data_IF_801141420470
#
_entry.id   IF_801141420470
#
_cell.length_a   1.000
_cell.length_b   1.000
_cell.length_c   1.000
_cell.angle_alpha   90.00
_cell.angle_beta   90.00
_cell.angle_gamma   90.00
#
_symmetry.space_group_name_H-M   'P 1'
#
loop_
_entity.id
_entity.type
_entity.pdbx_description
1 polymer ?
#
# COMPACT_ATOMS: atom_id res chain seq x y z
N UNK A 1 -26.76 -21.54 -26.66
CA UNK A 1 -26.33 -22.43 -25.39
C UNK A 1 -26.05 -21.15 -24.22
N UNK A 2 -26.17 -21.18 -22.99
CA UNK A 2 -26.04 -19.64 -22.24
C UNK A 2 -24.36 -19.34 -22.12
N UNK A 3 -23.83 -20.01 -22.36
CA UNK A 3 -21.96 -20.16 -22.32
C UNK A 3 -21.68 -19.24 -23.80
N UNK A 4 -22.66 -19.46 -24.99
CA UNK A 4 -21.96 -18.54 -26.36
C UNK A 4 -22.66 -17.36 -25.83
N UNK A 5 -23.96 -17.25 -25.19
CA UNK A 5 -24.48 -15.45 -24.59
C UNK A 5 -22.78 -14.87 -23.88
N UNK A 6 -22.41 -15.70 -22.96
CA UNK A 6 -21.44 -15.31 -22.06
C UNK A 6 -20.61 -14.47 -23.22
N UNK A 7 -19.77 -15.54 -23.59
CA UNK A 7 -18.64 -15.04 -24.52
C UNK A 7 -18.80 -14.15 -25.79
N UNK A 8 -20.17 -14.10 -26.16
CA UNK A 8 -20.72 -12.79 -27.11
C UNK A 8 -20.48 -11.51 -26.30
N UNK A 9 -20.93 -11.45 -25.13
CA UNK A 9 -21.48 -10.58 -24.41
C UNK A 9 -19.69 -9.64 -23.75
N UNK A 10 -18.60 -11.24 -23.80
CA UNK A 10 -17.73 -10.58 -23.33
C UNK A 10 -16.47 -9.98 -24.30
N UNK A 11 -16.85 -10.71 -25.39
CA UNK A 11 -15.84 -10.29 -26.44
C UNK A 11 -16.53 -8.55 -26.98
N UNK A 12 -18.11 -8.53 -27.00
CA UNK A 12 -18.99 -6.81 -27.25
C UNK A 12 -17.90 -6.40 -26.27
N UNK A 13 -17.94 -6.41 -24.72
CA UNK A 13 -17.17 -5.43 -24.27
C UNK A 13 -15.84 -5.09 -24.55
N UNK A 14 -15.20 -6.17 -24.47
CA UNK A 14 -13.64 -6.02 -25.60
C UNK A 14 -13.30 -5.15 -26.45
N UNK A 15 -14.61 -5.35 -27.20
CA UNK A 15 -14.26 -4.35 -28.64
C UNK A 15 -14.69 -3.07 -27.96
N UNK A 16 -15.66 -2.95 -27.48
CA UNK A 16 -15.80 -1.48 -27.10
C UNK A 16 -14.71 -1.00 -26.19
N UNK A 17 -14.28 -1.97 -25.32
CA UNK A 17 -12.71 -1.24 -24.38
C UNK A 17 -11.37 -1.10 -25.48
N UNK A 18 -11.98 -1.57 -26.49
CA UNK A 18 -10.38 -1.55 -27.49
C UNK A 18 -10.67 -0.20 -28.07
N UNK A 19 -11.75 -0.14 -28.15
CA UNK A 19 -12.30 1.49 -29.00
C UNK A 19 -12.25 2.52 -28.56
N UNK A 20 -12.47 2.59 -27.19
CA UNK A 20 -12.29 3.36 -25.94
C UNK A 20 -10.86 3.64 -25.76
N UNK A 21 -9.89 2.67 -25.62
CA UNK A 21 -8.24 2.57 -25.54
C UNK A 21 -7.62 3.33 -26.81
N UNK A 22 -8.32 2.88 -28.16
CA UNK A 22 -7.38 3.45 -29.33
C UNK A 22 -7.17 4.87 -29.50
N UNK A 23 -8.57 5.62 -28.42
CA UNK A 23 -8.75 7.32 -28.61
C UNK A 23 -7.89 7.98 -28.02
N UNK A 24 -6.83 7.28 -26.81
CA UNK A 24 -5.94 7.87 -26.01
C UNK A 24 -4.59 6.83 -26.40
N UNK A 25 -3.81 7.86 -26.64
CA UNK A 25 -2.40 8.25 -27.48
C UNK A 25 -1.16 7.50 -25.94
N UNK A 26 -1.45 7.44 -24.76
CA UNK A 26 -0.69 7.49 -23.52
C UNK A 26 -1.30 6.88 -22.94
N UNK A 27 -0.69 5.56 -22.19
CA UNK A 27 -1.61 4.64 -21.53
C UNK A 27 -0.82 4.71 -20.49
N UNK A 28 -1.28 5.22 -19.15
CA UNK A 28 -0.52 4.78 -18.29
C UNK A 28 -1.06 3.58 -17.48
N UNK A 29 -0.72 2.76 -16.99
CA UNK A 29 -0.93 1.71 -16.29
C UNK A 29 -0.28 2.19 -14.77
N UNK A 30 -0.73 2.55 -13.82
CA UNK A 30 -0.35 2.20 -12.19
C UNK A 30 -0.37 1.34 -11.85
N UNK A 31 1.37 0.87 -11.63
CA UNK A 31 1.89 -0.53 -11.48
C UNK A 31 1.55 -0.74 -9.95
N UNK A 32 1.65 -1.34 -9.22
CA UNK A 32 1.84 -1.75 -7.55
C UNK A 32 3.10 -0.68 -7.24
N UNK A 33 3.95 -0.96 -7.93
CA UNK A 33 5.14 -0.40 -7.77
C UNK A 33 5.32 1.01 -7.51
N UNK A 34 4.50 1.92 -8.78
CA UNK A 34 3.87 3.08 -8.43
C UNK A 34 3.15 3.99 -7.39
N UNK A 35 2.32 2.55 -6.88
CA UNK A 35 1.91 3.15 -5.27
C UNK A 35 3.14 3.93 -3.86
N UNK A 36 3.40 3.09 -3.91
CA UNK A 36 4.73 3.05 -2.87
C UNK A 36 5.53 4.50 -3.33
N UNK A 37 5.89 5.14 -4.50
CA UNK A 37 6.62 6.16 -4.80
C UNK A 37 5.40 7.11 -4.62
N UNK A 38 3.98 6.94 -5.01
CA UNK A 38 3.31 8.50 -4.66
C UNK A 38 3.14 8.77 -3.18
N UNK A 39 2.95 7.47 -2.46
CA UNK A 39 2.77 7.54 -0.96
C UNK A 39 4.39 8.49 -0.65
N UNK A 40 5.58 8.08 -1.09
CA UNK A 40 6.85 8.54 -0.84
C UNK A 40 6.94 10.34 -0.63
N UNK A 41 6.61 10.46 -2.28
CA UNK A 41 6.77 11.63 -2.98
C UNK A 41 5.61 12.75 -2.79
N UNK A 42 4.55 12.08 -2.26
CA UNK A 42 3.70 13.12 -2.58
C UNK A 42 3.08 13.32 -0.76
N UNK A 43 3.03 11.94 -0.05
CA UNK A 43 2.17 11.93 1.58
C UNK A 43 3.63 12.50 2.27
N UNK A 44 4.77 12.08 1.95
CA UNK A 44 5.99 11.62 3.00
C UNK A 44 7.00 12.03 2.33
N UNK A 45 6.91 13.48 1.81
CA UNK A 45 7.75 14.24 1.66
C UNK A 45 7.98 15.15 2.43
N UNK A 46 9.59 14.75 2.65
CA UNK A 46 10.17 15.28 3.89
C UNK A 46 11.15 17.05 3.45
N UNK A 47 10.50 17.66 3.98
CA UNK A 47 11.25 18.98 3.89
C UNK A 47 12.72 19.26 4.37
N UNK A 48 14.03 19.69 3.64
CA UNK A 48 15.11 19.26 3.73
C UNK A 48 15.71 19.16 5.00
N UNK A 49 15.45 20.35 6.00
CA UNK A 49 15.76 20.01 7.59
C UNK A 49 15.52 19.22 8.12
N UNK A 50 13.71 18.35 8.07
CA UNK A 50 13.31 17.28 8.49
C UNK A 50 14.22 15.95 8.21
N UNK A 51 14.90 16.13 6.65
CA UNK A 51 15.73 14.84 6.02
C UNK A 51 16.84 14.81 6.34
N UNK A 52 17.74 15.55 6.36
CA UNK A 52 19.02 15.71 7.63
C UNK A 52 18.30 15.50 8.98
N UNK A 53 17.94 15.93 9.98
CA UNK A 53 17.58 15.47 11.27
C UNK A 53 16.96 13.60 11.48
N UNK A 54 16.36 13.30 10.18
CA UNK A 54 15.86 12.12 10.11
C UNK A 54 17.80 10.68 9.96
N UNK A 55 18.37 11.88 9.38
CA UNK A 55 19.67 11.14 8.83
C UNK A 55 20.13 10.87 9.74
N UNK A 56 20.53 11.96 10.76
CA UNK A 56 20.90 11.60 11.58
C UNK A 56 20.64 10.23 13.01
N UNK A 57 19.07 10.60 13.25
CA UNK A 57 18.19 9.37 13.38
C UNK A 57 18.93 8.02 13.27
N UNK A 58 18.74 8.35 11.96
CA UNK A 58 19.16 6.74 11.52
C UNK A 58 20.73 6.24 11.65
N UNK A 59 21.83 6.88 11.45
CA UNK A 59 23.08 6.65 12.28
C UNK A 59 22.88 6.21 13.35
N UNK A 60 22.66 7.04 14.13
CA UNK A 60 22.35 6.41 15.50
C UNK A 60 22.09 5.44 16.40
N UNK A 61 20.93 5.33 15.10
CA UNK A 61 19.92 3.77 15.64
C UNK A 61 20.01 2.55 14.32
N UNK A 62 20.74 2.66 13.39
CA UNK A 62 21.18 1.57 12.62
C UNK A 62 20.84 0.45 13.11
N UNK A 63 21.93 -0.25 14.04
CA UNK A 63 21.85 -1.19 14.69
C UNK A 63 20.31 -1.65 15.08
N UNK A 64 20.00 -0.94 15.84
CA UNK A 64 19.12 -1.29 16.42
C UNK A 64 17.45 -1.37 15.35
N UNK A 65 17.26 -0.71 14.31
CA UNK A 65 16.44 -0.62 13.31
C UNK A 65 16.58 -2.17 12.88
N UNK A 66 18.12 -2.71 12.06
CA UNK A 66 18.36 -3.89 11.58
C UNK A 66 17.92 -4.94 12.50
N UNK A 67 17.77 -5.21 13.57
CA UNK A 67 17.71 -5.88 14.38
C UNK A 67 16.05 -6.13 14.67
N UNK A 68 15.87 -4.65 15.54
CA UNK A 68 14.44 -4.99 15.27
C UNK A 68 13.08 -5.11 13.70
N UNK A 69 13.67 -5.14 12.42
CA UNK A 69 13.39 -5.57 11.75
C UNK A 69 14.12 -6.53 10.86
N UNK A 70 14.68 -7.26 11.12
CA UNK A 70 15.30 -8.44 10.71
C UNK A 70 13.95 -10.06 10.23
N UNK A 71 13.74 -9.83 9.36
CA UNK A 71 12.46 -11.16 9.03
C UNK A 71 13.25 -12.47 8.82
N UNK A 72 13.54 -13.35 9.30
CA UNK A 72 14.26 -14.40 9.00
C UNK A 72 13.10 -15.32 9.17
N UNK A 73 13.14 -16.25 7.73
CA UNK A 73 12.19 -17.63 7.59
C UNK A 73 10.82 -17.05 6.81
N UNK A 74 10.65 -16.12 6.35
CA UNK A 74 9.58 -15.28 5.78
C UNK A 74 9.12 -16.18 4.41
N UNK A 75 8.15 -16.31 3.74
CA UNK A 75 7.91 -16.68 2.67
C UNK A 75 7.65 -14.89 1.78
N UNK A 76 7.47 -14.26 2.57
CA UNK A 76 7.38 -12.78 1.53
C UNK A 76 8.81 -12.32 1.92
N UNK A 77 9.38 -12.00 0.93
CA UNK A 77 10.50 -10.59 0.97
C UNK A 77 10.32 -9.63 1.68
N UNK A 78 10.16 -9.42 2.52
CA UNK A 78 9.81 -8.56 3.63
C UNK A 78 10.79 -8.21 4.46
N UNK A 79 11.20 -7.03 4.52
CA UNK A 79 12.53 -6.12 4.64
C UNK A 79 11.97 -5.12 5.57
N UNK A 80 13.12 -5.11 6.67
CA UNK A 80 13.42 -3.38 7.03
C UNK A 80 14.46 -2.46 6.15
N UNK A 81 15.12 -1.67 6.49
CA UNK A 81 15.24 -0.16 5.84
C UNK A 81 16.89 -0.85 4.92
N UNK A 82 17.22 -0.52 4.21
CA UNK A 82 18.59 -0.79 3.34
C UNK A 82 19.57 0.23 3.91
N UNK A 83 19.19 1.50 4.09
CA UNK A 83 20.21 2.59 4.39
C UNK A 83 19.09 3.65 4.70
N UNK A 84 20.39 4.56 4.95
CA UNK A 84 19.49 6.18 5.45
C UNK A 84 18.46 6.45 4.54
N UNK A 85 18.90 6.45 3.19
CA UNK A 85 18.13 7.54 1.79
C UNK A 85 16.33 6.33 2.12
N UNK A 86 16.42 5.35 2.40
CA UNK A 86 15.22 4.28 2.27
C UNK A 86 14.47 5.10 3.47
N UNK A 87 15.49 4.87 4.86
CA UNK A 87 14.46 5.45 5.75
C UNK A 87 14.33 6.70 5.78
N UNK A 88 14.27 7.77 5.39
CA UNK A 88 14.11 9.24 5.31
C UNK A 88 12.80 9.30 4.11
N UNK A 89 12.88 8.53 2.80
CA UNK A 89 11.69 8.13 2.32
C UNK A 89 11.03 7.57 2.84
N UNK A 90 10.94 6.31 3.41
CA UNK A 90 9.32 5.95 3.90
C UNK A 90 9.22 6.71 5.23
N UNK A 91 9.97 7.06 6.58
CA UNK A 91 9.62 7.19 7.61
C UNK A 91 8.41 8.19 7.34
N UNK A 92 6.74 8.35 8.50
CA UNK A 92 7.61 6.92 9.62
C UNK A 92 6.91 5.66 8.95
N UNK A 93 6.64 5.10 8.14
CA UNK A 93 6.28 3.85 7.88
C UNK A 93 8.07 2.74 7.61
N UNK A 94 7.80 1.62 7.68
CA UNK A 94 8.87 0.65 7.67
C UNK A 94 8.72 -0.01 5.94
N UNK A 95 9.82 -0.30 5.27
CA UNK A 95 9.31 -1.05 3.82
C UNK A 95 8.68 -1.71 3.90
N UNK A 96 8.69 -3.53 5.12
CA UNK A 96 7.69 -4.17 4.94
C UNK A 96 6.46 -3.47 4.79
N UNK A 97 5.67 -2.66 5.23
CA UNK A 97 3.95 -1.86 5.78
C UNK A 97 4.12 -2.26 4.25
N UNK A 98 4.39 -1.38 3.29
CA UNK A 98 4.05 -1.25 2.27
C UNK A 98 4.03 -2.77 1.32
N UNK A 99 4.29 -3.51 1.28
CA UNK A 99 4.58 -5.08 0.48
C UNK A 99 3.37 -5.47 1.41
N UNK A 100 3.14 -5.71 2.51
CA UNK A 100 2.01 -6.16 3.29
C UNK A 100 0.79 -5.93 2.98
N UNK A 101 0.85 -4.63 2.83
CA UNK A 101 -0.85 -3.62 2.66
C UNK A 101 -1.08 -4.27 1.20
N UNK A 102 -0.11 -4.16 -0.06
CA UNK A 102 -0.46 -4.40 -1.19
C UNK A 102 -0.95 -5.81 -1.62
N UNK A 103 -0.16 -6.61 -0.86
CA UNK A 103 -0.48 -8.00 -0.72
C UNK A 103 -2.16 -8.32 0.04
N UNK A 104 -2.77 -7.61 0.82
CA UNK A 104 -3.66 -7.20 1.55
C UNK A 104 -4.99 -7.10 0.77
N UNK A 105 -4.52 -5.53 0.19
CA UNK A 105 -5.73 -5.21 -0.79
C UNK A 105 -5.75 -6.06 -2.15
N UNK A 106 -4.56 -6.90 -2.71
CA UNK A 106 -4.69 -7.79 -3.68
C UNK A 106 -5.37 -8.77 -3.44
N UNK A 107 -5.30 -9.31 -1.89
CA UNK A 107 -6.70 -10.59 -1.54
C UNK A 107 -7.89 -10.12 -1.41
N UNK A 108 -8.04 -9.10 -0.96
CA UNK A 108 -9.41 -8.18 -0.87
C UNK A 108 -9.63 -8.34 -2.26
N UNK A 109 -9.12 -8.14 -3.19
CA UNK A 109 -9.61 -7.80 -4.79
C UNK A 109 -10.02 -8.77 -5.12
N UNK A 110 -9.45 -10.26 -4.89
CA UNK A 110 -9.80 -11.75 -5.20
C UNK A 110 -11.36 -12.04 -4.39
N UNK A 111 -11.55 -12.24 -3.38
CA UNK A 111 -11.99 -12.29 -1.91
C UNK A 111 -13.13 -12.13 -1.52
N UNK A 112 -13.06 -10.50 -1.85
CA UNK A 112 -14.05 -9.20 -1.19
C UNK A 112 -15.56 -10.05 -1.99
N UNK A 113 -15.95 -9.59 -1.40
CA UNK A 113 -18.28 -9.71 -1.60
C UNK A 113 -18.33 -8.43 -2.41
N UNK A 114 -17.30 -7.34 -2.86
CA UNK A 114 -17.68 -5.97 -3.40
C UNK A 114 -17.18 -5.97 -4.61
N UNK A 115 -17.50 -6.53 -5.74
CA UNK A 115 -17.13 -6.54 -7.01
C UNK A 115 -17.83 -4.85 -7.49
N UNK A 116 -18.16 -4.34 -6.68
CA UNK A 116 -18.25 -3.07 -7.34
C UNK A 116 -17.42 -1.58 -6.76
N UNK A 117 -16.73 -2.03 -5.33
CA UNK A 117 -15.89 -0.99 -5.10
C UNK A 117 -14.64 -0.83 -4.92
N UNK A 118 -13.68 -2.00 -5.80
CA UNK A 118 -12.61 -2.26 -5.70
C UNK A 118 -11.94 -1.27 -6.54
N UNK A 119 -12.36 -0.16 -7.71
CA UNK A 119 -11.88 0.41 -8.46
C UNK A 119 -11.35 1.50 -7.42
N UNK A 120 -11.38 1.75 -6.57
CA UNK A 120 -10.63 2.24 -5.02
C UNK A 120 -9.83 1.76 -4.21
N UNK A 121 -8.70 0.64 -4.42
CA UNK A 121 -8.32 -0.07 -3.71
C UNK A 121 -7.06 0.61 -3.68
N UNK A 122 -6.55 1.22 -5.11
CA UNK A 122 -5.29 2.21 -4.59
C UNK A 122 -5.50 3.37 -3.75
N UNK A 123 -6.22 3.74 -4.17
CA UNK A 123 -7.04 5.35 -3.20
C UNK A 123 -7.23 4.85 -1.79
N UNK A 124 -7.89 3.51 -1.32
CA UNK A 124 -8.23 3.39 -0.22
C UNK A 124 -6.68 2.90 0.41
N UNK A 125 -5.85 2.32 -0.36
CA UNK A 125 -4.62 2.23 0.39
C UNK A 125 -3.86 3.80 0.73
N UNK A 126 -3.95 4.50 -0.42
CA UNK A 126 -3.33 5.97 0.00
C UNK A 126 -3.55 6.71 1.25
N UNK A 127 -5.18 6.26 1.67
CA UNK A 127 -6.02 6.83 2.33
C UNK A 127 -5.35 6.22 3.55
N UNK A 128 -5.26 4.89 3.62
CA UNK A 128 -5.14 4.35 4.96
C UNK A 128 -3.52 4.99 5.19
N UNK A 129 -2.38 5.35 4.83
CA UNK A 129 -1.26 5.46 4.86
C UNK A 129 -1.26 6.84 5.16
N UNK A 130 -1.98 7.84 4.55
CA UNK A 130 -2.54 9.52 5.09
C UNK A 130 -3.07 9.20 6.56
N UNK A 131 -4.20 8.88 6.93
CA UNK A 131 -4.86 8.63 8.02
C UNK A 131 -3.57 7.96 8.68
N UNK A 132 -3.03 6.74 8.89
CA UNK A 132 -1.99 6.46 9.56
C UNK A 132 -0.40 7.20 9.91
N UNK A 133 -0.32 7.98 9.08
CA UNK A 133 0.44 8.92 9.41
C UNK A 133 0.23 10.12 10.35
N UNK A 134 -0.99 11.13 9.99
CA UNK A 134 -1.81 11.70 10.63
C UNK A 134 -2.21 10.98 12.36
N UNK A 135 -2.47 10.08 12.56
CA UNK A 135 -2.85 9.21 13.57
C UNK A 135 -1.34 9.74 14.62
N UNK A 136 -0.31 9.19 13.83
CA UNK A 136 1.18 9.30 14.81
C UNK A 136 1.72 11.28 14.92
N UNK A 137 1.04 11.39 14.45
CA UNK A 137 1.91 13.24 14.10
C UNK A 137 2.00 13.73 15.33
N UNK A 138 1.17 13.60 16.30
CA UNK A 138 1.09 13.97 17.81
C UNK A 138 1.79 13.41 18.90
N UNK A 139 2.40 12.14 18.04
CA UNK A 139 2.98 11.25 18.90
C UNK A 139 5.01 11.63 19.35
N UNK A 140 5.55 11.04 19.77
CA UNK A 140 6.97 11.09 19.75
C UNK A 140 7.70 11.50 17.96
N UNK A 141 8.73 12.48 18.70
CA UNK A 141 9.32 13.10 17.28
C UNK A 141 9.39 12.32 16.19
N UNK A 142 9.96 10.96 16.57
CA UNK A 142 10.59 9.92 16.05
C UNK A 142 10.16 8.51 15.82
N UNK A 143 8.62 8.81 16.38
CA UNK A 143 7.93 7.05 16.51
C UNK A 143 7.30 6.63 14.85
N UNK A 144 7.81 5.30 15.01
CA UNK A 144 7.47 4.51 13.61
C UNK A 144 5.99 4.08 13.93
N UNK A 145 5.13 4.44 12.80
CA UNK A 145 4.04 3.29 12.31
C UNK A 145 3.21 2.44 12.86
N UNK A 146 2.82 1.97 13.97
CA UNK A 146 2.88 0.28 13.86
C UNK A 146 1.71 -0.30 13.08
N UNK A 147 1.71 -1.12 12.52
CA UNK A 147 0.58 -1.99 11.38
C UNK A 147 -0.17 -1.71 11.99
N UNK A 148 -0.55 -2.26 13.01
CA UNK A 148 -2.33 -2.51 13.20
C UNK A 148 -3.12 -1.07 13.34
N UNK A 149 -2.37 -0.32 12.75
CA UNK A 149 -3.10 1.31 12.45
C UNK A 149 -4.08 0.86 11.08
N UNK A 150 -2.92 0.13 10.28
CA UNK A 150 -3.80 -0.17 8.90
C UNK A 150 -5.09 -0.69 9.26
N UNK A 151 -5.45 -1.54 10.16
CA UNK A 151 -6.81 -2.37 10.31
C UNK A 151 -8.31 -1.34 10.54
N UNK A 152 -7.63 -0.15 10.48
CA UNK A 152 -9.35 1.03 10.56
C UNK A 152 -9.61 1.02 8.93
N UNK A 153 -8.30 0.69 8.31
CA UNK A 153 -8.93 0.94 6.74
C UNK A 153 -8.91 -0.30 6.33
N UNK A 154 -8.47 -1.26 6.43
CA UNK A 154 -8.74 -2.31 6.08
C UNK A 154 -10.16 -3.63 6.24
N UNK A 155 -10.49 -2.89 7.63
CA UNK A 155 -11.67 -3.69 8.32
C UNK A 155 -12.63 -3.54 7.37
N UNK A 156 -13.31 -1.86 6.75
CA UNK A 156 -14.37 -2.25 6.26
C UNK A 156 -14.33 -3.04 4.61
N UNK A 157 -13.18 -3.39 4.52
CA UNK A 157 -13.51 -4.14 3.31
C UNK A 157 -13.10 -5.83 2.93
N UNK A 158 -12.71 -6.38 4.69
CA UNK A 158 -13.18 -7.58 5.00
C UNK A 158 -14.52 -8.46 5.26
N UNK A 159 -14.56 -9.42 4.02
CA UNK A 159 -16.35 -10.04 5.04
C UNK A 159 -16.35 -10.62 6.63
N UNK A 160 -17.46 -10.27 6.54
CA UNK A 160 -18.61 -10.26 7.59
C UNK A 160 -17.63 -11.69 8.90
N UNK A 161 -17.21 -12.70 7.81
CA UNK A 161 -17.15 -13.56 8.37
C UNK A 161 -15.51 -13.73 9.02
N UNK A 162 -14.65 -13.47 8.25
CA UNK A 162 -13.20 -13.06 8.26
C UNK A 162 -13.03 -11.92 9.77
N UNK A 163 -14.03 -10.72 9.91
CA UNK A 163 -14.54 -9.83 10.90
C UNK A 163 -14.37 -10.40 11.99
N UNK A 164 -15.43 -10.83 12.06
CA UNK A 164 -15.89 -12.05 13.59
C UNK A 164 -14.85 -12.77 13.67
N UNK A 165 -13.85 -13.32 12.98
CA UNK A 165 -12.67 -14.14 13.88
C UNK A 165 -11.42 -13.59 14.15
N UNK A 166 -11.70 -11.94 14.02
CA UNK A 166 -10.21 -11.16 14.38
C UNK A 166 -11.32 -10.12 15.45
N UNK A 167 -12.61 -9.69 15.63
CA UNK A 167 -12.80 -9.36 16.36
C UNK A 167 -13.35 -10.44 17.85
#
# INVERSE_FOLDING_TARGET
>A
TGQEAIDEIIKVRADEFSRIQARFKTRLSLSSSSVDEVIQKRILKKKPEAAKDLEGVYEQNDSVLRNLFSFSGSILDIKGYSGPREFIENFPFVPYQFIIMQKVFAEIRKHGNSGKHLSGGERSMLSGFQEAAQKIQEKDEYALVPFFRFYDTVHTFLDGSIRRVIE
#
